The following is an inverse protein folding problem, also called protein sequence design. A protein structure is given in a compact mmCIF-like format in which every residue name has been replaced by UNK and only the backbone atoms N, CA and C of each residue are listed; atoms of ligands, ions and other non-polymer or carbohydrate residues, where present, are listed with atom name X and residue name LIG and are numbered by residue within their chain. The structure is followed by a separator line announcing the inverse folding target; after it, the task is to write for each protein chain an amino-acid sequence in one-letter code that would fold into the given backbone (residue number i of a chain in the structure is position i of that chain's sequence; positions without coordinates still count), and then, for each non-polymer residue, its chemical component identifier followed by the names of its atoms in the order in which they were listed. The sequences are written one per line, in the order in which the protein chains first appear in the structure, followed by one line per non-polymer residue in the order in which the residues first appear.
data_IF_758884155894
#
_entry.id   IF_758884155894
#
_cell.length_a   1.000
_cell.length_b   1.000
_cell.length_c   1.000
_cell.angle_alpha   90.00
_cell.angle_beta   90.00
_cell.angle_gamma   90.00
#
_symmetry.space_group_name_H-M   'P 1'
#
loop_
_entity.id
_entity.type
_entity.pdbx_description
1 polymer ?
#
# COMPACT_ATOMS: atom_id res chain seq x y z
N UNK A 1 5.33 4.95 -16.77
CA UNK A 1 5.01 4.19 -15.25
C UNK A 1 6.36 3.35 -14.48
N UNK A 2 6.69 3.82 -13.31
CA UNK A 2 7.59 3.39 -12.52
C UNK A 2 8.20 2.33 -12.22
N UNK A 3 7.02 1.63 -12.68
CA UNK A 3 7.74 -0.37 -12.60
C UNK A 3 8.92 -0.48 -14.18
N UNK A 4 8.38 0.04 -15.03
CA UNK A 4 9.57 0.42 -15.97
C UNK A 4 11.04 0.83 -15.73
N UNK A 5 11.17 1.50 -15.22
CA UNK A 5 12.48 2.70 -14.50
C UNK A 5 12.54 1.37 -13.75
N UNK A 6 12.40 0.71 -12.51
CA UNK A 6 12.57 -0.41 -11.59
C UNK A 6 13.12 -1.40 -12.45
N UNK A 7 12.66 -2.04 -13.54
CA UNK A 7 13.53 -3.04 -14.53
C UNK A 7 14.83 -2.62 -15.37
N UNK A 8 15.42 -1.40 -15.16
CA UNK A 8 16.81 -1.11 -15.69
C UNK A 8 17.29 -1.76 -16.93
N UNK A 9 16.84 -2.77 -17.66
CA UNK A 9 17.46 -3.29 -18.63
C UNK A 9 16.21 -2.92 -19.75
N UNK A 10 16.40 -2.92 -20.71
CA UNK A 10 15.41 -2.87 -22.12
C UNK A 10 14.45 -4.02 -22.59
N UNK A 11 15.73 -5.05 -22.22
CA UNK A 11 14.68 -6.24 -22.83
C UNK A 11 13.56 -6.57 -21.07
N UNK A 12 14.11 -6.24 -19.79
CA UNK A 12 13.26 -6.57 -18.26
C UNK A 12 11.75 -5.99 -18.51
N UNK A 13 12.30 -4.85 -19.11
CA UNK A 13 10.99 -3.48 -19.40
C UNK A 13 9.52 -4.14 -20.20
N UNK A 14 10.65 -4.80 -21.38
CA UNK A 14 9.40 -5.51 -22.05
C UNK A 14 8.41 -6.37 -21.64
N UNK A 15 9.23 -7.70 -20.77
CA UNK A 15 8.49 -8.12 -20.06
C UNK A 15 7.64 -7.68 -19.18
N UNK A 16 7.67 -6.62 -18.20
CA UNK A 16 7.14 -6.02 -16.92
C UNK A 16 5.92 -5.19 -17.90
N UNK A 17 6.00 -4.62 -19.26
CA UNK A 17 5.07 -4.02 -19.85
C UNK A 17 4.34 -5.36 -20.12
N UNK A 18 4.57 -6.14 -20.87
CA UNK A 18 3.62 -7.38 -20.79
C UNK A 18 3.02 -7.89 -20.22
N UNK A 19 3.71 -7.86 -19.32
CA UNK A 19 2.77 -8.54 -17.91
C UNK A 19 2.17 -7.78 -17.10
N UNK A 20 2.29 -6.49 -17.21
CA UNK A 20 1.48 -5.38 -16.86
C UNK A 20 -0.25 -5.42 -17.54
N UNK A 21 0.20 -5.30 -18.72
CA UNK A 21 -1.06 -5.78 -19.56
C UNK A 21 -1.54 -7.07 -19.52
N UNK A 22 -1.32 -7.96 -18.85
CA UNK A 22 -1.60 -9.25 -18.68
C UNK A 22 -2.23 -9.67 -17.50
N UNK A 23 -1.50 -8.48 -16.31
CA UNK A 23 -2.13 -9.31 -15.11
C UNK A 23 -3.48 -8.47 -14.49
N UNK A 24 -4.55 -9.26 -13.52
CA UNK A 24 -5.87 -8.73 -13.34
C UNK A 24 -6.18 -7.16 -12.98
N UNK A 25 -7.69 -7.00 -13.56
CA UNK A 25 -7.81 -5.52 -12.90
C UNK A 25 -7.64 -4.82 -11.62
N UNK A 26 -7.87 -5.99 -10.81
CA UNK A 26 -7.66 -5.13 -9.41
C UNK A 26 -6.19 -5.00 -9.23
N UNK A 27 -5.17 -6.16 -9.40
CA UNK A 27 -4.05 -5.67 -8.95
C UNK A 27 -3.08 -4.72 -10.29
N UNK A 28 -3.67 -4.67 -11.10
CA UNK A 28 -2.90 -3.59 -12.05
C UNK A 28 -3.28 -2.12 -11.44
N UNK A 29 -5.03 -2.24 -11.47
CA UNK A 29 -5.70 -0.85 -10.29
C UNK A 29 -4.82 -0.29 -9.23
N UNK A 30 -4.29 -1.35 -8.08
CA UNK A 30 -3.50 -1.06 -7.05
C UNK A 30 -2.00 -0.55 -7.95
N UNK A 31 -1.43 -0.96 -8.60
CA UNK A 31 -0.17 -0.68 -8.44
C UNK A 31 -0.54 0.87 -9.50
N UNK A 32 -1.43 1.15 -10.42
CA UNK A 32 -1.34 2.74 -10.55
C UNK A 32 -1.62 3.49 -9.74
N UNK A 33 -2.61 3.43 -9.10
CA UNK A 33 -3.17 4.09 -7.75
C UNK A 33 -1.96 4.18 -6.62
N UNK A 34 -1.30 3.42 -6.29
CA UNK A 34 -0.16 3.46 -5.12
C UNK A 34 1.02 3.98 -5.97
N UNK A 35 1.66 3.39 -6.93
CA UNK A 35 2.59 4.25 -7.73
C UNK A 35 2.62 5.29 -7.94
N UNK A 36 1.29 6.28 -8.04
CA UNK A 36 1.19 7.39 -8.47
C UNK A 36 1.25 8.48 -7.55
N UNK A 37 1.40 7.88 -6.48
CA UNK A 37 1.22 8.98 -5.23
C UNK A 37 2.78 9.09 -5.43
N UNK A 38 2.54 11.07 -4.80
CA UNK A 38 4.07 11.47 -4.62
C UNK A 38 4.72 11.77 -3.66
N UNK A 39 3.59 11.65 -2.66
CA UNK A 39 4.25 11.90 -1.42
C UNK A 39 3.76 13.28 -1.07
N UNK A 40 4.16 14.19 -2.01
CA UNK A 40 4.46 15.57 -2.09
C UNK A 40 2.94 16.47 -2.50
N UNK A 41 2.11 17.55 -1.36
CA UNK A 41 0.62 17.92 -1.69
C UNK A 41 0.77 18.79 -2.80
N UNK A 42 -0.83 18.37 -3.08
CA UNK A 42 -0.92 19.32 -4.64
C UNK A 42 -0.05 18.77 -5.89
N UNK A 43 1.22 17.68 -5.57
CA UNK A 43 1.52 17.06 -6.82
C UNK A 43 1.06 16.09 -7.53
N UNK A 44 0.36 16.07 -8.27
CA UNK A 44 0.00 14.91 -9.42
C UNK A 44 1.00 14.81 -10.70
N UNK A 45 0.93 13.45 -11.38
CA UNK A 45 1.23 13.32 -12.32
C UNK A 45 0.42 13.89 -13.66
N UNK A 46 0.53 14.30 -14.41
CA UNK A 46 -0.13 14.53 -15.93
C UNK A 46 -1.34 13.79 -16.14
N UNK A 47 -0.74 12.52 -16.08
CA UNK A 47 -1.25 11.15 -16.94
C UNK A 47 -2.35 10.01 -15.94
N UNK A 48 -2.09 10.92 -14.43
CA UNK A 48 -2.47 9.81 -13.74
C UNK A 48 -3.87 10.70 -12.84
N UNK A 49 -4.81 9.99 -12.79
CA UNK A 49 -6.25 10.57 -11.81
C UNK A 49 -5.31 11.05 -10.68
N UNK A 50 -6.20 12.49 -10.44
CA UNK A 50 -5.49 13.43 -9.50
C UNK A 50 -5.86 12.72 -8.36
N UNK A 51 -5.20 11.74 -7.51
CA UNK A 51 -5.31 10.77 -6.43
C UNK A 51 -4.65 11.40 -5.36
N UNK A 52 -5.53 12.44 -4.95
CA UNK A 52 -4.81 13.02 -3.68
C UNK A 52 -5.17 12.28 -1.98
N UNK A 53 -4.20 12.02 -1.87
CA UNK A 53 -3.77 11.16 -0.47
C UNK A 53 -2.69 10.35 0.24
N UNK A 54 -2.61 10.82 1.55
CA UNK A 54 -1.38 10.18 2.36
C UNK A 54 -1.76 9.30 2.96
N UNK A 55 -0.65 8.32 3.33
CA UNK A 55 0.57 8.36 3.08
C UNK A 55 1.17 7.88 1.59
N UNK A 56 1.82 8.25 1.03
CA UNK A 56 2.62 7.66 0.23
C UNK A 56 3.53 6.68 0.41
N UNK A 57 3.63 5.77 -0.55
CA UNK A 57 4.15 4.23 -0.17
C UNK A 57 5.60 3.91 -0.68
N UNK A 58 7.38 4.36 -0.19
CA UNK A 58 8.18 4.20 -0.81
C UNK A 58 8.32 2.21 -0.39
N UNK A 59 8.41 1.89 -1.26
CA UNK A 59 8.47 -0.13 -1.69
C UNK A 59 10.43 0.14 -1.56
N UNK A 60 10.56 -0.53 -0.51
CA UNK A 60 12.76 -0.53 -0.53
C UNK A 60 12.95 -2.22 -0.29
N UNK A 61 13.37 -1.93 -1.79
CA UNK A 61 14.49 -2.90 -2.70
C UNK A 61 12.96 -3.60 -3.94
N UNK A 62 12.02 -2.77 -3.91
CA UNK A 62 11.39 -3.22 -4.97
C UNK A 62 11.91 -3.46 -6.45
N UNK A 63 12.96 -2.41 -6.91
CA UNK A 63 13.80 -2.76 -8.11
C UNK A 63 15.04 -3.57 -7.90
N UNK A 64 15.21 -4.44 -7.15
CA UNK A 64 15.82 -5.36 -6.69
C UNK A 64 14.91 -6.57 -7.28
N UNK A 65 14.15 -6.20 -6.16
CA UNK A 65 13.13 -8.07 -6.37
C UNK A 65 12.32 -7.97 -7.99
N UNK A 66 12.38 -6.79 -8.37
CA UNK A 66 11.87 -7.08 -10.02
C UNK A 66 13.12 -7.46 -10.92
N UNK A 67 13.98 -7.23 -10.55
CA UNK A 67 14.85 -7.57 -11.40
C UNK A 67 15.23 -9.13 -11.47
N UNK A 68 15.12 -9.42 -10.34
CA UNK A 68 15.75 -11.35 -9.86
C UNK A 68 14.24 -11.75 -10.44
N UNK A 69 12.89 -11.41 -9.94
CA UNK A 69 12.02 -12.34 -10.19
C UNK A 69 11.07 -12.42 -11.65
N UNK A 70 11.04 -11.23 -11.93
CA UNK A 70 10.72 -10.73 -14.02
C UNK A 70 11.11 -12.06 -14.47
N UNK A 71 12.61 -12.10 -14.46
CA UNK A 71 13.36 -13.40 -15.15
C UNK A 71 12.37 -14.72 -15.13
N UNK A 72 11.66 -15.05 -14.07
CA UNK A 72 11.06 -16.61 -14.04
C UNK A 72 9.30 -16.22 -14.05
N UNK A 73 8.30 -15.25 -13.81
CA UNK A 73 7.49 -15.43 -13.89
C UNK A 73 7.16 -13.55 -13.46
N UNK A 74 6.98 -12.42 -14.58
CA UNK A 74 6.61 -11.76 -14.23
C UNK A 74 5.41 -11.15 -13.84
N UNK A 75 4.14 -11.76 -14.26
CA UNK A 75 2.77 -11.78 -13.91
C UNK A 75 2.45 -12.03 -12.28
N UNK A 76 3.46 -12.96 -12.00
CA UNK A 76 3.06 -13.42 -10.88
C UNK A 76 4.29 -12.61 -9.57
N UNK A 77 5.38 -11.79 -10.26
CA UNK A 77 6.11 -10.88 -9.98
C UNK A 77 5.39 -9.37 -9.69
N UNK A 78 4.12 -9.16 -10.29
CA UNK A 78 3.53 -7.78 -10.14
C UNK A 78 2.52 -8.00 -9.49
N UNK A 79 2.04 -9.03 -9.50
CA UNK A 79 0.65 -9.34 -8.93
C UNK A 79 1.25 -9.35 -7.23
N UNK A 80 2.21 -10.03 -6.83
CA UNK A 80 3.11 -9.97 -5.60
C UNK A 80 2.90 -8.57 -4.93
N UNK A 81 3.81 -7.65 -6.13
CA UNK A 81 4.34 -6.33 -5.22
C UNK A 81 2.57 -5.52 -5.58
N UNK A 82 1.87 -5.91 -6.12
CA UNK A 82 0.15 -5.02 -5.83
C UNK A 82 -0.08 -5.37 -4.27
N UNK A 83 -0.11 -7.21 -4.33
CA UNK A 83 -0.81 -7.20 -3.03
C UNK A 83 0.34 -6.81 -1.56
N UNK A 84 1.14 -6.21 -1.84
CA UNK A 84 2.36 -5.64 -0.71
C UNK A 84 1.45 -4.18 -0.72
N UNK A 85 1.51 -4.00 -1.95
CA UNK A 85 0.85 -2.10 -1.48
C UNK A 85 -0.59 -2.02 -1.36
N UNK A 86 -1.65 -3.08 -1.51
CA UNK A 86 -2.77 -3.55 -1.05
C UNK A 86 -3.06 -3.85 0.30
N UNK A 87 -2.22 -4.04 1.07
CA UNK A 87 -1.46 -4.65 2.33
C UNK A 87 -1.14 -3.12 3.10
N UNK A 88 -0.41 -2.80 2.38
CA UNK A 88 -0.13 -1.37 2.92
C UNK A 88 -1.27 -0.55 3.29
N UNK A 89 -1.72 -0.31 2.35
CA UNK A 89 -3.06 0.43 2.54
C UNK A 89 -4.06 0.10 3.41
N UNK A 90 -3.96 -1.01 3.62
CA UNK A 90 -5.31 -1.67 4.62
C UNK A 90 -4.15 -1.26 5.56
N UNK A 91 -3.17 -1.40 6.11
CA UNK A 91 -2.52 -1.07 7.75
C UNK A 91 -2.18 0.40 7.69
N UNK A 92 -1.93 1.19 6.42
CA UNK A 92 -1.74 3.02 6.32
C UNK A 92 -2.92 3.42 5.33
N UNK A 93 -4.15 3.61 6.16
CA UNK A 93 -5.20 4.20 5.21
C UNK A 93 -5.02 5.56 4.75
N UNK A 94 -5.64 6.30 4.05
CA UNK A 94 -5.55 7.56 3.05
C UNK A 94 -6.26 8.45 4.50
N UNK A 95 -5.32 9.60 4.60
CA UNK A 95 -6.14 10.85 5.71
C UNK A 95 -6.98 11.52 4.45
N UNK A 96 -8.59 11.11 5.11
CA UNK A 96 -9.61 11.90 3.73
C UNK A 96 -9.36 13.52 4.63
N UNK A 97 -8.91 13.96 3.12
CA UNK A 97 -8.57 15.63 3.24
C UNK A 97 -10.29 16.04 3.92
N UNK A 98 -11.03 15.22 3.42
CA UNK A 98 -12.68 16.00 4.12
C UNK A 98 -12.72 16.67 5.43
N UNK A 99 -12.25 16.07 6.14
CA UNK A 99 -12.11 16.54 7.73
C UNK A 99 -11.45 17.86 7.87
N UNK A 100 -10.76 18.64 7.39
CA UNK A 100 -9.78 19.52 7.48
C UNK A 100 -10.54 21.22 6.92
N UNK A 101 -11.34 21.12 5.85
CA UNK A 101 -12.36 22.05 5.79
C UNK A 101 -13.27 22.48 6.23
N UNK A 102 -13.78 21.58 7.32
CA UNK A 102 -14.80 21.80 8.40
C UNK A 102 -14.72 22.29 9.58
N UNK A 103 -13.42 22.69 10.00
CA UNK A 103 -12.16 23.38 11.18
C UNK A 103 -12.58 24.57 11.02
N UNK A 104 -12.15 25.20 9.78
CA UNK A 104 -11.82 26.79 9.08
C UNK A 104 -13.08 27.61 9.10
N UNK A 105 -14.24 26.99 8.35
CA UNK A 105 -15.50 27.57 8.58
C UNK A 105 -16.00 28.14 9.94
N UNK A 106 -15.78 27.45 10.73
CA UNK A 106 -16.67 27.64 12.12
C UNK A 106 -16.19 28.82 12.97
N UNK A 107 -15.05 29.12 12.17
CA UNK A 107 -14.48 30.40 12.98
C UNK A 107 -14.88 32.02 12.39
N UNK A 108 -15.84 31.72 11.52
CA UNK A 108 -16.09 32.93 11.05
C UNK A 108 -17.29 33.57 11.27
N UNK A 109 -18.18 33.09 12.10
CA UNK A 109 -19.89 32.94 13.12
C UNK A 109 -19.90 34.05 13.98
N UNK A 110 -18.59 34.13 14.55
CA UNK A 110 -18.75 34.71 15.81
C UNK A 110 -17.80 36.25 15.74
N UNK A 111 -18.29 37.33 15.43
CA UNK A 111 -17.89 38.51 15.81
C UNK A 111 -19.13 39.83 14.97
N UNK A 112 -20.65 39.91 15.40
CA UNK A 112 -21.06 41.05 15.26
C UNK A 112 -21.58 41.62 16.59
N UNK A 113 -20.43 42.22 17.60
CA UNK A 113 -20.79 42.50 18.68
C UNK A 113 -20.01 43.90 18.68
N UNK A 114 -20.82 44.81 18.31
CA UNK A 114 -20.40 46.41 18.79
C UNK A 114 -18.98 46.37 20.19
N UNK A 115 -18.39 46.97 19.62
CA UNK A 115 -17.02 47.78 20.79
C UNK A 115 -16.52 49.29 19.87
N UNK A 116 -16.74 49.90 20.43
CA UNK A 116 -15.96 51.44 19.93
C UNK A 116 -15.07 51.92 21.18
N UNK A 117 -13.93 51.61 20.87
CA UNK A 117 -13.40 52.29 21.76
C UNK A 117 -12.08 53.38 21.23
N UNK A 118 -11.42 54.11 21.58
CA UNK A 118 -10.03 54.73 21.45
C UNK A 118 -9.13 54.36 21.71
N UNK A 119 -8.09 54.80 20.37
CA UNK A 119 -6.60 53.98 20.78
C UNK A 119 -5.38 54.73 21.63
N UNK A 120 -5.17 53.63 22.00
CA UNK A 120 -3.28 53.86 22.42
C UNK A 120 -2.57 52.49 22.79
N UNK A 121 -1.44 52.64 22.11
CA UNK A 121 -0.34 51.61 22.86
C UNK A 121 0.63 50.85 21.63
N UNK A 122 0.97 51.08 21.05
CA UNK A 122 2.60 50.36 19.61
C UNK A 122 2.93 49.12 21.10
N UNK A 123 2.98 47.69 20.88
CA UNK A 123 3.53 46.81 21.55
C UNK A 123 4.21 45.78 20.13
N UNK A 124 5.17 46.04 19.69
CA UNK A 124 5.90 44.93 18.60
C UNK A 124 6.27 43.58 19.60
N UNK A 125 5.69 42.56 19.65
CA UNK A 125 5.62 41.57 20.25
C UNK A 125 5.88 40.67 18.77
N UNK A 126 7.26 40.74 18.28
CA UNK A 126 7.48 39.68 17.37
C UNK A 126 7.80 38.04 18.06
N UNK A 127 6.64 37.64 17.88
CA UNK A 127 6.52 36.03 18.08
C UNK A 127 6.92 35.33 16.57
N UNK A 128 8.52 35.47 16.85
CA UNK A 128 8.84 33.90 16.28
C UNK A 128 7.75 33.02 15.97
N UNK A 129 7.17 32.66 16.03
CA UNK A 129 6.67 31.38 15.77
C UNK A 129 7.09 30.42 14.67
N UNK A 130 8.20 29.91 14.73
CA UNK A 130 8.97 28.60 13.73
C UNK A 130 7.74 28.13 13.65
N UNK A 131 6.63 27.85 13.05
CA UNK A 131 5.51 26.94 12.56
C UNK A 131 6.56 26.09 11.85
N UNK A 132 7.72 25.41 12.22
CA UNK A 132 8.00 24.42 11.89
C UNK A 132 7.14 22.97 11.24
N UNK A 133 5.53 23.53 10.68
CA UNK A 133 4.73 22.74 10.43
C UNK A 133 5.21 22.68 8.88
N UNK A 134 7.02 22.37 8.73
CA UNK A 134 7.07 21.76 7.59
C UNK A 134 6.11 20.49 6.97
N UNK A 135 5.11 20.56 6.73
CA UNK A 135 3.99 19.71 6.29
C UNK A 135 4.59 18.17 5.79
N UNK A 136 4.84 17.41 6.82
CA UNK A 136 5.85 16.21 6.98
C UNK A 136 5.56 15.30 5.97
N UNK A 137 5.97 15.57 4.73
CA UNK A 137 5.23 14.61 3.47
C UNK A 137 5.11 12.79 4.43
N UNK A 138 4.21 12.24 4.52
CA UNK A 138 4.21 11.20 5.04
C UNK A 138 4.46 10.20 4.05
N UNK A 139 5.05 9.87 4.40
CA UNK A 139 6.13 8.63 3.21
C UNK A 139 5.69 7.60 4.04
N UNK A 140 5.83 5.88 3.89
CA UNK A 140 5.59 4.97 4.22
C UNK A 140 6.61 4.22 4.05
N UNK A 141 7.77 4.00 4.25
CA UNK A 141 8.85 2.89 3.87
C UNK A 141 7.88 1.79 4.70
N UNK A 142 7.95 0.91 3.31
CA UNK A 142 7.70 -0.63 3.27
C UNK A 142 8.72 -1.44 2.56
N UNK A 143 9.73 -2.60 3.57
CA UNK A 143 10.70 -3.44 3.29
C UNK A 143 10.07 -4.72 2.87
N UNK A 144 10.54 -4.58 1.78
CA UNK A 144 10.55 -6.66 0.86
C UNK A 144 11.75 -7.11 0.72
N UNK A 145 13.05 -6.76 1.82
CA UNK A 145 13.72 -7.49 2.33
C UNK A 145 13.90 -9.39 1.88
N UNK A 146 12.97 -9.94 2.46
CA UNK A 146 12.90 -11.13 2.90
C UNK A 146 12.49 -11.59 1.36
N UNK A 147 11.05 -11.00 1.00
CA UNK A 147 10.88 -11.37 -0.74
C UNK A 147 12.11 -10.73 -1.54
N UNK A 148 13.17 -10.05 -1.72
CA UNK A 148 14.17 -9.69 -2.42
C UNK A 148 15.15 -11.02 -1.94
N UNK A 149 15.16 -11.58 -1.10
CA UNK A 149 16.11 -12.40 -0.65
C UNK A 149 16.28 -13.81 -1.18
N UNK A 150 14.68 -13.98 -1.75
CA UNK A 150 14.07 -15.01 -2.09
C UNK A 150 14.31 -14.63 -4.20
N UNK A 151 14.75 -16.12 -4.92
CA UNK A 151 15.38 -15.37 -6.12
C UNK A 151 14.46 -15.13 -7.18
N UNK A 152 13.44 -16.90 -6.98
CA UNK A 152 12.37 -17.06 -8.08
C UNK A 152 10.73 -17.03 -7.23
N UNK A 153 9.90 -16.40 -8.01
CA UNK A 153 8.95 -16.68 -7.36
C UNK A 153 8.50 -17.79 -6.56
N UNK A 154 8.39 -19.26 -7.51
CA UNK A 154 8.65 -20.68 -6.83
C UNK A 154 8.77 -20.21 -5.65
N UNK A 155 9.88 -19.85 -4.78
CA UNK A 155 10.50 -20.21 -3.62
C UNK A 155 9.43 -19.11 -2.64
N UNK A 156 8.85 -18.17 -2.83
CA UNK A 156 7.80 -17.26 -2.66
C UNK A 156 6.63 -18.26 -2.14
N UNK A 157 6.31 -18.49 -3.11
CA UNK A 157 4.82 -19.45 -3.30
C UNK A 157 4.77 -20.74 -2.44
N UNK A 158 5.83 -21.34 -2.51
CA UNK A 158 6.30 -22.36 -1.91
C UNK A 158 6.33 -22.27 -0.41
N UNK A 159 6.69 -21.36 -0.05
CA UNK A 159 6.14 -21.11 1.43
C UNK A 159 4.89 -21.05 2.66
N UNK A 160 3.87 -21.53 1.46
CA UNK A 160 2.57 -21.65 1.89
C UNK A 160 2.41 -23.14 2.30
N UNK A 161 3.49 -24.06 1.13
CA UNK A 161 3.64 -25.69 1.43
C UNK A 161 4.13 -26.10 2.53
N UNK A 162 5.33 -25.26 3.17
CA UNK A 162 6.11 -25.34 4.71
C UNK A 162 4.74 -24.87 5.60
N UNK A 163 3.83 -24.62 5.71
CA UNK A 163 2.90 -24.29 6.75
C UNK A 163 3.54 -22.64 7.18
N UNK A 164 3.59 -22.00 6.69
CA UNK A 164 4.34 -20.57 6.32
C UNK A 164 3.60 -19.73 5.45
N UNK A 165 3.24 -18.59 6.48
CA UNK A 165 2.17 -17.50 5.26
C UNK A 165 3.45 -15.99 5.16
N UNK A 166 3.35 -15.56 4.47
CA UNK A 166 3.68 -13.65 4.26
C UNK A 166 2.98 -13.01 4.66
N UNK A 167 3.28 -11.61 5.41
CA UNK A 167 2.56 -10.90 6.41
C UNK A 167 3.34 -9.44 6.28
N UNK A 168 2.86 -8.53 6.12
CA UNK A 168 3.21 -7.19 6.28
C UNK A 168 3.26 -6.90 7.97
N UNK A 169 4.12 -6.30 8.22
CA UNK A 169 4.37 -6.32 9.77
C UNK A 169 4.52 -4.44 9.99
N UNK A 170 3.68 -4.11 10.31
CA UNK A 170 3.83 -2.62 11.19
C UNK A 170 4.86 -2.60 12.41
N UNK A 171 6.38 -1.52 11.55
CA UNK A 171 7.52 -1.57 12.56
C UNK A 171 7.00 -0.12 13.26
N UNK A 172 6.66 0.38 12.63
CA UNK A 172 6.28 1.90 13.36
C UNK A 172 5.11 2.70 12.80
N UNK A 173 5.12 3.96 13.02
CA UNK A 173 4.20 4.92 12.57
C UNK A 173 4.40 5.51 10.98
N UNK A 174 5.57 5.09 10.28
CA UNK A 174 5.92 5.22 8.91
C UNK A 174 6.69 3.91 8.58
N UNK A 175 6.68 3.16 9.30
CA UNK A 175 7.26 2.09 8.78
C UNK A 175 6.75 0.29 8.81
N UNK A 176 7.03 -0.43 7.56
CA UNK A 176 6.57 -1.32 8.29
C UNK A 176 7.15 -2.92 6.81
N UNK A 177 7.51 -3.70 7.34
CA UNK A 177 8.94 -4.72 6.37
C UNK A 177 7.54 -6.21 6.18
N UNK A 178 7.75 -6.98 4.90
CA UNK A 178 7.36 -8.34 5.04
C UNK A 178 8.41 -8.53 5.39
N UNK A 179 6.80 -9.82 6.15
CA UNK A 179 7.97 -11.27 7.10
C UNK A 179 7.06 -12.55 6.61
N UNK A 180 7.99 -13.53 7.03
CA UNK A 180 7.62 -15.11 7.32
C UNK A 180 7.19 -15.04 8.20
N UNK A 181 6.08 -15.97 8.21
CA UNK A 181 5.29 -16.16 9.54
C UNK A 181 4.83 -17.96 10.21
N UNK A 182 4.99 -18.61 10.85
CA UNK A 182 4.22 -19.93 10.68
C UNK A 182 2.56 -19.99 11.04
N UNK A 183 1.80 -20.83 10.08
CA UNK A 183 0.75 -20.08 10.06
C UNK A 183 -0.18 -20.02 10.96
N UNK A 184 0.34 -21.57 12.35
CA UNK A 184 0.08 -21.67 13.81
C UNK A 184 0.23 -20.36 14.43
N UNK A 185 1.28 -19.84 14.17
CA UNK A 185 1.42 -18.43 15.15
C UNK A 185 0.28 -17.03 14.56
N UNK A 186 0.17 -17.28 13.14
CA UNK A 186 -0.94 -16.30 13.03
C UNK A 186 -2.10 -16.59 12.89
N UNK A 187 -2.60 -17.86 13.19
CA UNK A 187 -4.26 -18.08 14.28
C UNK A 187 -3.93 -17.88 15.40
N UNK A 188 -3.36 -17.81 16.03
CA UNK A 188 -3.67 -17.91 17.73
C UNK A 188 -2.99 -16.72 18.43
N UNK A 189 -2.86 -15.51 17.88
CA UNK A 189 -2.36 -14.04 18.46
C UNK A 189 -3.18 -13.23 17.69
N UNK A 190 -4.71 -13.31 18.43
CA UNK A 190 -5.35 -12.72 17.48
C UNK A 190 -5.45 -11.30 18.22
N UNK A 191 -4.56 -10.90 19.19
CA UNK A 191 -4.44 -9.53 20.55
C UNK A 191 -3.31 -8.65 20.13
N UNK A 192 -2.58 -9.24 19.13
CA UNK A 192 -1.52 -8.18 18.25
C UNK A 192 -2.14 -8.07 16.85
N UNK A 193 -3.15 -8.11 16.35
CA UNK A 193 -3.94 -8.16 15.13
C UNK A 193 -3.81 -6.75 14.18
N UNK A 194 -3.35 -6.19 14.96
CA UNK A 194 -3.90 -4.25 15.15
C UNK A 194 -1.91 -3.65 14.17
N UNK A 195 -0.87 -5.36 13.76
CA UNK A 195 0.29 -4.77 13.66
C UNK A 195 0.54 -5.50 12.69
N UNK A 196 -0.28 -6.61 11.84
CA UNK A 196 0.01 -7.04 10.86
C UNK A 196 -0.68 -7.40 9.71
N UNK A 197 -1.00 -7.33 8.42
CA UNK A 197 -1.54 -7.34 7.52
C UNK A 197 -1.53 -9.07 6.75
N UNK A 198 -1.54 -10.18 6.53
CA UNK A 198 -1.75 -11.32 5.65
C UNK A 198 -1.47 -10.92 4.48
N UNK A 199 -0.68 -11.33 3.84
CA UNK A 199 -0.01 -11.08 2.04
C UNK A 199 -0.87 -12.48 1.19
N UNK A 200 -1.95 -12.05 0.51
CA UNK A 200 -2.81 -12.97 -0.32
C UNK A 200 -2.36 -13.69 -1.25
N UNK A 201 -0.91 -14.38 -0.94
CA UNK A 201 -0.12 -14.78 -2.13
C UNK A 201 -0.02 -16.47 -2.20
N UNK A 202 -1.14 -17.06 -1.55
CA UNK A 202 -1.26 -18.39 -1.48
C UNK A 202 -2.60 -18.35 -2.39
N UNK A 203 -3.38 -17.70 -2.96
CA UNK A 203 -4.60 -17.54 -3.88
C UNK A 203 -4.17 -17.94 -5.07
N UNK A 204 -4.24 -18.90 -5.61
CA UNK A 204 -3.97 -18.68 -7.25
C UNK A 204 -4.62 -18.31 -8.22
N UNK A 205 -5.39 -16.71 -7.09
CA UNK A 205 -6.05 -15.59 -8.01
C UNK A 205 -5.14 -14.92 -8.68
N UNK A 206 -3.80 -15.39 -8.89
CA UNK A 206 -3.33 -14.92 -10.15
C UNK A 206 -3.37 -15.63 -11.70
N UNK A 207 -4.25 -16.35 -11.48
CA UNK A 207 -4.64 -17.37 -12.60
C UNK A 207 -5.15 -16.42 -13.34
N UNK A 208 -5.03 -15.65 -14.49
CA UNK A 208 -5.78 -15.12 -15.51
C UNK A 208 -7.13 -15.76 -15.50
N UNK A 209 -7.81 -14.32 -15.13
CA UNK A 209 -9.42 -14.25 -15.53
C UNK A 209 -8.66 -13.44 -17.46
N UNK A 210 -9.12 -14.48 -17.82
CA UNK A 210 -9.02 -13.88 -18.98
C UNK A 210 -11.19 -14.28 -19.71
N UNK A 211 -11.39 -12.93 -19.52
CA UNK A 211 -13.12 -13.21 -19.73
C UNK A 211 -13.39 -13.54 -21.13
N UNK A 212 -11.97 -13.79 -22.00
CA UNK A 212 -12.30 -14.27 -23.17
C UNK A 212 -11.86 -15.25 -23.72
N UNK A 213 -11.56 -16.05 -22.81
CA UNK A 213 -11.48 -17.03 -22.96
C UNK A 213 -12.50 -18.37 -23.18
N UNK A 214 -13.64 -18.17 -24.00
CA UNK A 214 -14.75 -18.91 -24.08
C UNK A 214 -14.38 -19.87 -25.30
N UNK A 215 -13.15 -20.74 -25.20
CA UNK A 215 -12.99 -21.48 -26.00
C UNK A 215 -12.67 -23.03 -25.36
N UNK A 216 -14.39 -23.66 -25.72
CA UNK A 216 -14.28 -25.03 -25.39
C UNK A 216 -12.83 -26.11 -25.63
N UNK A 217 -12.98 -26.54 -24.59
CA UNK A 217 -12.01 -27.83 -24.85
C UNK A 217 -11.48 -28.66 -23.48
N UNK A 218 -11.95 -28.88 -22.43
CA UNK A 218 -11.34 -30.60 -22.43
C UNK A 218 -10.20 -30.78 -22.70
N UNK A 219 -10.05 -31.47 -21.27
CA UNK A 219 -8.44 -32.30 -21.32
C UNK A 219 -8.22 -31.94 -19.89
N UNK A 220 -7.84 -32.85 -18.94
CA UNK A 220 -7.95 -32.34 -17.43
C UNK A 220 -6.03 -32.47 -16.88
N UNK A 221 -5.86 -31.86 -15.82
CA UNK A 221 -5.18 -32.38 -14.86
C UNK A 221 -5.11 -31.30 -13.54
N UNK A 222 -5.59 -31.60 -12.42
CA UNK A 222 -4.83 -31.45 -11.87
C UNK A 222 -5.23 -29.69 -10.77
N UNK A 223 -6.14 -29.27 -10.33
CA UNK A 223 -6.53 -27.82 -9.96
C UNK A 223 -6.84 -28.09 -8.84
N UNK A 224 -6.60 -27.59 -7.94
CA UNK A 224 -7.12 -27.36 -6.23
C UNK A 224 -7.85 -28.02 -5.46
N UNK A 225 -6.68 -28.49 -4.61
CA UNK A 225 -7.26 -28.98 -2.97
C UNK A 225 -6.96 -27.65 -1.99
N UNK A 226 -7.16 -26.23 -2.04
CA UNK A 226 -7.06 -25.12 -1.04
C UNK A 226 -8.04 -24.11 -1.29
N UNK A 227 -9.36 -24.87 -1.54
CA UNK A 227 -10.20 -23.97 -1.16
C UNK A 227 -10.93 -23.42 0.19
N UNK A 228 -11.33 -22.42 0.54
CA UNK A 228 -12.06 -22.07 1.45
C UNK A 228 -11.14 -21.65 2.98
N UNK A 229 -10.12 -20.97 3.22
CA UNK A 229 -9.65 -20.36 4.31
C UNK A 229 -10.50 -18.66 3.41
N UNK A 230 -11.10 -17.84 4.27
CA UNK A 230 -11.96 -16.45 4.05
C UNK A 230 -11.61 -15.95 5.04
N UNK A 231 -10.69 -15.69 6.09
CA UNK A 231 -10.55 -15.20 7.67
C UNK A 231 -10.84 -13.55 7.21
N UNK A 232 -12.00 -13.27 6.99
CA UNK A 232 -12.78 -11.93 7.50
C UNK A 232 -11.95 -11.22 8.29
N UNK A 233 -10.61 -10.77 8.41
CA UNK A 233 -10.33 -9.80 9.47
C UNK A 233 -10.50 -8.67 9.53
N UNK A 234 -11.80 -8.23 9.57
CA UNK A 234 -11.58 -6.27 10.07
C UNK A 234 -11.94 -6.40 11.13
N UNK A 235 -10.98 -6.37 12.08
CA UNK A 235 -10.90 -5.97 13.66
C UNK A 235 -10.97 -4.50 13.66
N UNK A 236 -12.26 -4.05 13.49
CA UNK A 236 -11.48 -2.00 13.53
C UNK A 236 -11.53 -2.31 15.63
N UNK A 237 -10.84 -1.70 16.06
CA UNK A 237 -10.79 -1.36 17.85
C UNK A 237 -10.54 0.02 17.93
N UNK A 238 -11.73 0.41 17.85
CA UNK A 238 -11.27 1.83 18.73
C UNK A 238 -10.03 2.54 19.73
N UNK A 239 -9.78 3.31 19.31
CA UNK A 239 -8.18 3.72 20.70
C UNK A 239 -9.12 4.10 22.07
N UNK A 240 -8.83 3.15 22.81
CA UNK A 240 -9.02 3.39 24.37
C UNK A 240 -8.29 4.30 24.79
N UNK A 241 -8.94 5.54 25.08
CA UNK A 241 -8.14 6.72 25.67
C UNK A 241 -7.62 6.33 26.81
N UNK A 242 -7.08 6.04 27.38
CA UNK A 242 -6.35 6.56 28.73
C UNK A 242 -6.70 7.56 29.80
N UNK A 243 -7.95 8.07 29.88
CA UNK A 243 -7.48 9.39 31.14
C UNK A 243 -6.68 9.09 32.07
#
# INVERSE_FOLDING_TARGET
MRLVVQAQMPAEQEKVRGAFAAIGSEARRTLVQEMSLSGIENEAFERTPSLLGRPAFLVYYSPAFLRSCVRDDPQATLCILAEVYRAARLMFPRVDQKMEHRSAEDRRTGEAGDHFGPATGNTATTSSSSNDNAGSGSGVTIFIDQLKARTSVSQILGEAENGRCWVLVRKGTTEASVETMELGNVAFQPTQLSEYVLLRLWRGAFAISDPNVHGRGAGGSDRSVLTALSVRTAVRRRPTVHK
#
